data_IF_954605226160
#
_entry.id   IF_954605226160
#
_cell.length_a   1.000
_cell.length_b   1.000
_cell.length_c   1.000
_cell.angle_alpha   90.00
_cell.angle_beta   90.00
_cell.angle_gamma   90.00
#
_symmetry.space_group_name_H-M   'P 1'
#
loop_
_entity.id
_entity.type
_entity.pdbx_description
1 polymer ?
#
# COMPACT_ATOMS: atom_id res chain seq x y z
N UNK A 1 21.84 11.24 -16.68
CA UNK A 1 20.87 10.67 -15.91
C UNK A 1 19.91 11.19 -15.32
N UNK A 2 18.59 10.90 -15.37
CA UNK A 2 17.48 11.00 -14.60
C UNK A 2 17.90 11.25 -12.72
N UNK A 3 19.06 11.07 -12.41
CA UNK A 3 18.75 11.43 -11.12
C UNK A 3 18.11 11.02 -9.98
N UNK A 4 16.89 10.37 -10.31
CA UNK A 4 16.21 9.32 -9.41
C UNK A 4 16.50 8.24 -8.51
N UNK A 5 17.75 7.94 -8.80
CA UNK A 5 18.33 6.44 -8.08
C UNK A 5 19.01 7.53 -6.83
N UNK A 6 19.40 8.26 -7.24
CA UNK A 6 20.45 9.43 -6.13
C UNK A 6 18.92 9.66 -4.45
N UNK A 7 18.08 10.14 -5.49
CA UNK A 7 17.21 10.08 -4.06
C UNK A 7 16.42 8.82 -3.81
N UNK A 8 16.21 7.80 -4.57
CA UNK A 8 15.66 7.06 -3.74
C UNK A 8 17.02 6.22 -2.70
N UNK A 9 17.48 6.13 -3.20
CA UNK A 9 19.05 5.90 -2.26
C UNK A 9 19.79 7.01 -0.78
N UNK A 10 18.64 7.96 -1.29
CA UNK A 10 19.61 9.23 0.24
C UNK A 10 18.49 8.49 1.78
N UNK A 11 18.86 8.43 2.34
CA UNK A 11 18.75 8.05 3.53
C UNK A 11 17.95 9.44 4.31
N UNK A 12 18.38 10.62 3.72
CA UNK A 12 17.87 11.96 4.50
C UNK A 12 16.31 12.31 3.67
N UNK A 13 16.31 11.51 2.53
CA UNK A 13 14.58 11.72 2.11
C UNK A 13 13.76 10.46 2.16
N UNK A 14 12.75 10.56 3.30
CA UNK A 14 11.62 9.68 3.30
C UNK A 14 10.99 9.04 1.98
N UNK A 15 10.81 7.75 1.75
CA UNK A 15 10.29 7.16 0.32
C UNK A 15 8.66 7.15 1.14
N UNK A 16 7.72 7.36 1.09
CA UNK A 16 6.24 7.10 1.28
C UNK A 16 5.68 6.05 -0.11
N UNK A 17 5.37 4.82 0.57
CA UNK A 17 4.80 3.90 -0.44
C UNK A 17 3.81 2.99 0.01
N UNK A 18 2.84 2.54 -1.04
CA UNK A 18 2.45 1.26 -0.75
C UNK A 18 2.49 -0.17 -0.73
N UNK A 19 2.07 -0.93 -0.17
CA UNK A 19 3.12 -2.34 -0.57
C UNK A 19 4.37 -2.17 -1.10
N UNK A 20 5.50 -2.31 -0.60
CA UNK A 20 6.90 -1.82 -1.36
C UNK A 20 7.57 -2.78 -1.67
N UNK A 21 6.80 -4.42 -2.03
CA UNK A 21 7.39 -5.33 -2.01
C UNK A 21 7.75 -5.60 -3.50
N UNK A 22 6.86 -5.28 -4.59
CA UNK A 22 6.93 -5.39 -6.03
C UNK A 22 7.82 -4.11 -6.64
N UNK A 23 7.86 -3.01 -5.78
CA UNK A 23 8.33 -2.01 -6.10
C UNK A 23 9.82 -2.17 -5.67
N UNK A 24 9.99 -2.49 -4.97
CA UNK A 24 11.64 -2.88 -4.14
C UNK A 24 12.24 -3.90 -5.35
N UNK A 25 11.84 -4.98 -5.63
CA UNK A 25 12.36 -6.29 -6.22
C UNK A 25 12.14 -5.93 -7.71
N UNK A 26 11.32 -4.94 -7.83
CA UNK A 26 11.64 -4.36 -10.02
C UNK A 26 13.14 -3.75 -9.38
N UNK A 27 12.81 -2.54 -8.64
CA UNK A 27 13.81 -1.35 -8.33
C UNK A 27 15.73 -2.21 -8.39
N UNK A 28 15.79 -2.94 -7.68
CA UNK A 28 16.67 -3.91 -7.48
C UNK A 28 17.51 -4.75 -8.45
N UNK A 29 16.36 -5.43 -8.90
CA UNK A 29 16.90 -6.43 -10.10
C UNK A 29 17.12 -5.47 -11.87
N UNK A 30 16.01 -4.44 -11.70
CA UNK A 30 15.95 -3.97 -13.77
C UNK A 30 17.03 -3.13 -13.08
N UNK A 31 17.22 -1.90 -12.29
CA UNK A 31 17.75 -1.15 -12.24
C UNK A 31 19.08 -0.58 -11.28
N UNK A 32 19.35 -1.98 -10.43
CA UNK A 32 20.09 -1.87 -9.05
C UNK A 32 20.27 -1.04 -8.23
N UNK A 33 18.58 -0.56 -7.95
CA UNK A 33 18.93 1.17 -7.20
C UNK A 33 18.43 -0.01 -6.13
N UNK A 34 18.55 0.47 -4.63
CA UNK A 34 18.23 -0.19 -3.11
C UNK A 34 17.77 1.16 -2.55
N UNK A 35 16.12 1.26 -2.27
CA UNK A 35 15.74 2.68 -1.80
C UNK A 35 16.18 2.49 -0.16
N UNK A 36 16.47 3.09 0.66
CA UNK A 36 16.94 3.73 1.82
C UNK A 36 15.60 4.32 2.55
N UNK A 37 14.97 4.50 4.07
CA UNK A 37 14.66 5.22 4.88
C UNK A 37 12.93 5.11 3.76
N UNK A 38 12.46 4.00 4.06
CA UNK A 38 11.11 3.84 3.42
C UNK A 38 9.77 3.45 4.11
N UNK A 39 8.69 3.63 3.81
CA UNK A 39 7.77 4.02 4.71
C UNK A 39 6.23 3.43 4.21
N UNK A 40 5.87 2.43 4.42
CA UNK A 40 4.91 1.48 3.60
C UNK A 40 4.07 1.89 4.59
N UNK A 41 2.83 2.47 3.63
CA UNK A 41 1.12 3.02 4.45
C UNK A 41 0.31 1.59 4.36
N UNK A 42 1.05 0.56 3.77
CA UNK A 42 -0.05 -0.27 4.55
C UNK A 42 0.71 -1.33 5.17
N UNK A 43 1.72 -0.86 5.86
CA UNK A 43 2.69 -1.57 7.14
C UNK A 43 1.97 -0.66 8.54
N UNK A 44 1.94 0.98 8.31
CA UNK A 44 1.23 1.52 9.04
C UNK A 44 0.18 1.42 9.31
N UNK A 45 -1.07 1.19 8.09
CA UNK A 45 -2.38 0.46 8.40
C UNK A 45 -2.59 -0.37 9.24
N UNK A 46 -1.99 -1.28 9.15
CA UNK A 46 -1.77 -2.58 9.54
C UNK A 46 -1.75 -2.54 11.39
N UNK A 47 -0.79 -2.14 11.75
CA UNK A 47 -0.39 -1.68 12.50
C UNK A 47 -1.59 -0.38 13.65
N UNK A 48 -2.01 0.56 13.33
CA UNK A 48 -3.22 1.30 13.56
C UNK A 48 -4.47 1.17 13.64
N UNK A 49 -4.66 0.02 12.56
CA UNK A 49 -5.86 -0.05 12.43
C UNK A 49 -6.65 -1.86 11.99
N UNK A 50 -5.54 -2.70 12.62
CA UNK A 50 -5.17 -4.25 12.35
C UNK A 50 -5.25 -4.65 13.50
N UNK A 51 -6.14 -5.93 14.00
CA UNK A 51 -6.22 -6.62 14.94
C UNK A 51 -4.58 -7.55 14.64
N UNK A 52 -3.99 -8.14 16.16
CA UNK A 52 -3.03 -8.83 16.23
C UNK A 52 -3.66 -10.64 15.57
N UNK A 53 -5.01 -10.56 15.31
CA UNK A 53 -5.37 -11.88 14.77
C UNK A 53 -5.56 -11.44 13.41
N UNK A 54 -5.38 -10.56 12.79
CA UNK A 54 -6.01 -10.48 11.27
C UNK A 54 -4.73 -11.14 10.26
N UNK A 55 -4.94 -12.05 9.99
CA UNK A 55 -3.91 -12.82 9.00
C UNK A 55 -3.86 -11.85 7.20
N UNK A 56 -4.59 -10.47 6.85
CA UNK A 56 -4.43 -10.25 5.81
C UNK A 56 -4.43 -8.85 5.94
N UNK A 57 -3.51 -8.40 4.75
CA UNK A 57 -3.35 -7.16 4.68
C UNK A 57 -4.42 -6.52 3.77
N UNK A 58 -4.74 -5.04 4.17
CA UNK A 58 -5.24 -4.50 3.23
C UNK A 58 -5.40 -3.88 2.23
N UNK A 59 -6.21 -4.14 0.87
CA UNK A 59 -5.67 -3.09 -0.63
C UNK A 59 -5.77 -1.69 -0.33
N UNK A 60 -5.37 -1.30 -1.40
CA UNK A 60 -5.16 0.74 -1.04
C UNK A 60 -6.72 0.78 -1.15
N UNK A 61 -7.62 0.47 -1.85
CA UNK A 61 -8.61 0.82 -2.05
C UNK A 61 -9.66 0.68 -0.53
N UNK A 62 -9.31 -0.47 0.15
CA UNK A 62 -10.15 -0.25 1.72
C UNK A 62 -9.14 0.26 2.60
N UNK A 63 -7.80 1.03 2.61
CA UNK A 63 -7.52 2.06 3.02
C UNK A 63 -7.50 3.05 2.75
N UNK A 64 -8.06 3.27 1.34
CA UNK A 64 -8.98 4.68 1.45
C UNK A 64 -9.99 5.29 1.79
N UNK A 65 -10.65 3.86 2.17
CA UNK A 65 -11.85 3.98 3.28
C UNK A 65 -11.58 4.47 4.19
N UNK A 66 -11.12 4.36 5.31
CA UNK A 66 -10.72 5.06 6.66
C UNK A 66 -10.48 6.34 6.06
N UNK A 67 -9.81 6.76 4.75
CA UNK A 67 -10.14 8.65 5.17
C UNK A 67 -11.20 9.17 5.69
N UNK A 68 -11.41 10.05 6.18
CA UNK A 68 -12.20 11.33 6.84
C UNK A 68 -13.12 11.91 5.14
N UNK A 69 -14.73 12.20 5.27
CA UNK A 69 -15.02 12.21 4.44
C UNK A 69 -14.95 13.54 3.62
N UNK A 70 -14.42 14.73 4.34
CA UNK A 70 -13.51 15.49 3.76
C UNK A 70 -12.29 15.79 3.08
N UNK A 71 -11.79 14.72 3.18
CA UNK A 71 -10.65 14.74 2.23
C UNK A 71 -10.91 13.66 1.19
N UNK A 72 -11.38 12.28 1.21
CA UNK A 72 -12.02 11.58 0.35
C UNK A 72 -13.55 11.64 0.50
N UNK A 73 -14.15 12.54 -0.45
CA UNK A 73 -15.79 12.07 -0.95
C UNK A 73 -16.15 10.56 -1.40
N UNK A 74 -17.62 10.50 -0.75
CA UNK A 74 -18.04 9.46 -0.94
C UNK A 74 -18.11 9.15 -2.77
N UNK A 75 -18.21 10.32 -3.53
CA UNK A 75 -18.16 9.84 -4.98
C UNK A 75 -17.05 9.98 -5.45
N UNK A 76 -15.67 10.82 -4.81
CA UNK A 76 -14.12 9.75 -5.24
C UNK A 76 -14.26 8.85 -4.73
N UNK A 77 -14.08 7.85 -3.94
CA UNK A 77 -14.64 6.45 -3.63
C UNK A 77 -14.69 5.74 -4.61
N UNK A 78 -16.25 6.11 -5.12
CA UNK A 78 -16.64 5.30 -5.88
C UNK A 78 -16.12 5.84 -7.63
N UNK A 79 -15.57 6.96 -7.51
CA UNK A 79 -14.83 7.20 -9.21
C UNK A 79 -13.65 6.45 -8.51
N UNK A 80 -12.89 6.36 -7.94
CA UNK A 80 -11.14 5.82 -7.69
C UNK A 80 -11.63 4.17 -7.72
N UNK A 81 -13.14 3.72 -7.30
CA UNK A 81 -13.64 2.12 -7.34
C UNK A 81 -13.61 2.01 -8.77
N UNK A 82 -14.75 2.75 -9.76
CA UNK A 82 -15.31 2.46 -11.16
C UNK A 82 -13.63 2.37 -11.98
N UNK A 83 -12.57 3.56 -11.51
CA UNK A 83 -11.44 3.75 -12.30
C UNK A 83 -10.12 2.38 -12.47
N UNK A 84 -10.38 1.89 -11.16
CA UNK A 84 -9.67 0.40 -11.05
C UNK A 84 -10.58 -0.48 -11.42
N UNK A 85 -11.31 -0.55 -11.67
CA UNK A 85 -12.38 -1.98 -12.40
C UNK A 85 -12.27 -1.72 -13.90
N UNK A 86 -11.71 -0.10 -14.21
CA UNK A 86 -11.90 -0.10 -15.56
C UNK A 86 -10.29 -0.43 -16.04
N UNK A 87 -9.06 0.16 -15.00
CA UNK A 87 -7.89 -0.26 -15.77
C UNK A 87 -7.34 -1.72 -15.47
N UNK A 88 -7.85 -2.04 -14.49
CA UNK A 88 -7.68 -3.80 -14.32
C UNK A 88 -8.01 -4.40 -15.28
N UNK A 89 -9.06 -4.47 -15.93
CA UNK A 89 -9.78 -5.16 -17.27
C UNK A 89 -9.03 -4.87 -18.13
N UNK A 90 -8.38 -3.51 -18.53
CA UNK A 90 -7.80 -3.22 -19.55
C UNK A 90 -5.89 -3.88 -20.07
N UNK A 91 -5.33 -4.06 -18.33
CA UNK A 91 -3.89 -4.73 -18.51
C UNK A 91 -4.54 -6.15 -17.81
N UNK A 92 -5.67 -6.79 -17.54
CA UNK A 92 -6.08 -8.42 -17.56
C UNK A 92 -6.15 -8.49 -19.12
N UNK A 93 -6.44 -7.79 -19.79
CA UNK A 93 -6.91 -8.18 -21.47
C UNK A 93 -5.83 -8.05 -22.14
N UNK A 94 -4.86 -7.48 -22.07
CA UNK A 94 -3.56 -6.88 -22.79
C UNK A 94 -2.73 -7.15 -21.64
N UNK A 95 -1.76 -7.71 -21.75
CA UNK A 95 0.09 -7.69 -20.79
C UNK A 95 0.70 -6.72 -21.08
N UNK A 96 0.70 -6.55 -22.75
CA UNK A 96 1.88 -5.53 -22.94
C UNK A 96 0.91 -4.18 -22.65
N UNK A 97 -0.09 -3.71 -22.27
CA UNK A 97 -0.59 -2.58 -22.24
C UNK A 97 0.39 -1.38 -21.85
N UNK A 98 0.64 -1.40 -20.32
CA UNK A 98 2.07 -0.43 -19.60
C UNK A 98 3.06 -0.13 -20.74
N UNK A 99 2.98 -1.01 -22.02
CA UNK A 99 4.38 -0.61 -22.64
C UNK A 99 3.67 0.16 -23.96
N UNK A 100 2.61 0.22 -24.61
CA UNK A 100 2.48 0.96 -25.69
C UNK A 100 2.03 2.51 -25.15
N UNK A 101 2.32 3.09 -26.36
CA UNK A 101 2.96 4.56 -26.42
C UNK A 101 1.41 5.47 -27.39
N UNK A 102 1.04 6.63 -27.09
CA UNK A 102 0.60 7.35 -25.98
C UNK A 102 0.10 6.22 -24.81
N UNK A 103 0.24 6.23 -23.42
CA UNK A 103 -0.39 5.11 -22.52
C UNK A 103 -1.83 6.05 -22.38
N UNK A 104 -2.77 5.46 -22.47
CA UNK A 104 -3.83 6.03 -22.44
C UNK A 104 -4.34 6.89 -21.31
N UNK A 105 -5.50 7.47 -21.30
CA UNK A 105 -6.06 8.51 -20.03
C UNK A 105 -6.32 7.46 -18.52
N UNK A 106 -7.15 6.38 -18.97
CA UNK A 106 -7.19 5.60 -17.61
C UNK A 106 -6.62 4.79 -16.96
N UNK A 107 -5.28 4.78 -17.97
CA UNK A 107 -4.33 3.95 -16.87
C UNK A 107 -3.12 4.98 -16.20
N UNK A 108 -2.88 6.34 -17.03
CA UNK A 108 -2.40 7.30 -16.17
C UNK A 108 -2.97 7.41 -15.13
N UNK A 109 -4.47 7.86 -15.05
CA UNK A 109 -5.29 8.25 -13.50
C UNK A 109 -5.15 7.19 -12.75
N UNK A 110 -5.09 6.41 -13.27
CA UNK A 110 -4.92 4.64 -12.15
C UNK A 110 -3.64 4.76 -11.88
N UNK A 111 -2.68 5.02 -11.98
CA UNK A 111 -1.24 4.88 -11.53
C UNK A 111 -0.60 6.62 -10.97
N UNK A 112 -1.71 7.57 -11.20
CA UNK A 112 -1.68 8.65 -10.31
C UNK A 112 -2.46 8.23 -9.19
N UNK A 113 -4.04 7.75 -9.49
CA UNK A 113 -4.50 7.33 -8.42
C UNK A 113 -4.04 6.42 -7.06
N UNK A 114 -2.41 5.89 -7.18
CA UNK A 114 -1.58 4.87 -6.12
C UNK A 114 -0.87 5.76 -5.58
N UNK A 115 -1.04 7.05 -5.65
CA UNK A 115 0.38 7.81 -5.23
C UNK A 115 -0.44 8.97 -4.97
N UNK A 116 -1.74 9.89 -4.83
CA UNK A 116 -2.20 10.67 -4.87
C UNK A 116 -2.52 11.23 -3.18
N UNK A 117 -3.09 10.08 -2.51
CA UNK A 117 -3.33 10.52 -0.83
C UNK A 117 -2.36 9.40 -0.37
N UNK A 118 -0.82 9.31 -0.33
CA UNK A 118 -0.13 8.59 0.52
C UNK A 118 0.59 9.08 1.31
N UNK A 119 0.74 10.76 1.13
CA UNK A 119 1.19 11.77 2.21
C UNK A 119 0.17 12.00 2.85
N UNK A 120 -0.71 12.41 2.67
CA UNK A 120 -2.03 13.09 3.31
C UNK A 120 -2.81 11.36 4.60
N UNK A 121 -2.42 10.19 3.93
CA UNK A 121 -2.31 9.12 4.94
C UNK A 121 -1.14 9.48 5.66
N UNK A 122 -0.28 9.29 5.35
CA UNK A 122 0.80 9.29 6.79
C UNK A 122 0.81 10.81 7.82
N UNK A 123 0.32 11.78 7.14
CA UNK A 123 0.16 13.16 8.19
C UNK A 123 -0.95 12.49 8.97
N UNK A 124 -1.75 12.19 8.72
CA UNK A 124 -2.91 12.24 9.19
C UNK A 124 -2.78 10.69 10.09
N UNK A 125 -2.60 9.69 9.83
CA UNK A 125 -2.55 8.74 10.93
C UNK A 125 -1.40 8.52 11.53
N UNK A 126 -0.75 9.49 11.24
CA UNK A 126 0.92 9.87 12.18
C UNK A 126 0.05 10.72 13.32
N UNK A 127 -0.70 11.56 13.14
CA UNK A 127 -1.39 12.86 13.83
C UNK A 127 -2.93 12.39 15.04
N UNK A 128 -3.42 11.41 14.02
CA UNK A 128 -4.45 10.75 15.15
C UNK A 128 -4.35 10.19 16.35
N UNK A 129 -4.63 10.82 17.55
CA UNK A 129 -4.83 10.26 18.73
C UNK A 129 -4.41 10.98 19.30
N UNK A 130 -4.60 10.71 20.82
CA UNK A 130 -4.22 10.89 21.96
C UNK A 130 -2.73 10.54 22.21
N UNK A 131 -2.01 9.88 21.74
CA UNK A 131 -0.50 9.43 21.87
C UNK A 131 0.44 10.42 22.27
N UNK A 132 1.43 10.05 23.20
CA UNK A 132 2.29 10.64 23.60
C UNK A 132 3.03 10.56 22.59
N UNK A 133 4.06 11.87 23.13
CA UNK A 133 5.32 12.02 21.56
C UNK A 133 5.77 10.65 21.64
N UNK A 134 5.92 10.09 22.97
CA UNK A 134 7.24 8.34 22.96
C UNK A 134 6.46 7.59 22.06
N UNK A 135 5.19 7.63 21.97
CA UNK A 135 4.05 6.65 21.32
C UNK A 135 3.97 6.59 19.93
N UNK A 136 4.34 8.05 19.66
CA UNK A 136 3.97 8.07 18.10
C UNK A 136 5.30 8.22 17.61
N UNK A 137 6.61 8.37 18.05
CA UNK A 137 7.85 8.16 17.86
C UNK A 137 7.96 6.84 17.43
N UNK A 138 7.80 5.79 18.60
CA UNK A 138 7.90 4.65 18.41
C UNK A 138 6.98 3.98 17.31
N UNK A 139 5.43 4.61 17.05
CA UNK A 139 5.00 3.96 16.17
C UNK A 139 5.67 4.32 15.00
N UNK A 140 5.84 5.36 14.40
CA UNK A 140 6.81 5.72 13.19
C UNK A 140 8.04 5.19 12.87
N UNK A 141 8.97 4.81 14.09
CA UNK A 141 9.64 3.78 13.76
C UNK A 141 9.42 2.52 13.94
N UNK A 142 8.74 1.79 13.99
CA UNK A 142 8.13 0.14 13.89
C UNK A 142 7.78 0.31 12.51
N UNK A 143 6.93 1.24 11.76
CA UNK A 143 6.64 1.26 10.55
C UNK A 143 8.24 1.38 9.72
N UNK A 144 8.90 2.06 9.67
CA UNK A 144 10.01 2.14 9.27
C UNK A 144 10.59 1.01 9.08
N UNK A 145 11.37 0.48 10.18
CA UNK A 145 11.73 -0.83 10.46
C UNK A 145 11.16 -1.93 9.38
N UNK A 146 9.87 -2.07 10.06
CA UNK A 146 9.06 -3.13 9.42
C UNK A 146 8.96 -2.51 7.85
N UNK A 147 8.75 -1.75 7.28
CA UNK A 147 9.08 -0.91 5.85
C UNK A 147 10.40 -1.57 5.14
N UNK A 148 11.77 -1.23 6.14
CA UNK A 148 12.88 -1.97 5.40
C UNK A 148 12.89 -3.33 5.49
N UNK A 149 12.60 -4.17 6.67
CA UNK A 149 12.90 -5.56 6.76
C UNK A 149 12.09 -6.26 5.23
N UNK A 150 10.77 -5.70 4.86
CA UNK A 150 10.30 -6.06 4.11
C UNK A 150 10.65 -6.20 2.52
N UNK A 151 10.85 -4.54 2.77
CA UNK A 151 11.95 -4.55 1.34
C UNK A 151 13.15 -5.41 1.10
N UNK A 152 13.62 -5.67 2.09
CA UNK A 152 15.26 -6.56 2.03
C UNK A 152 14.91 -7.94 1.97
N UNK A 153 13.86 -8.53 2.71
CA UNK A 153 13.11 -9.74 2.16
C UNK A 153 12.54 -9.95 1.25
N UNK A 154 11.63 -9.02 0.54
CA UNK A 154 11.35 -9.47 -1.03
C UNK A 154 12.51 -8.96 -2.17
N UNK A 155 13.44 -8.29 -2.06
CA UNK A 155 14.58 -7.99 -2.95
C UNK A 155 15.30 -9.44 -3.06
N UNK A 156 15.33 -10.57 -1.53
CA UNK A 156 16.24 -11.49 -1.59
C UNK A 156 15.66 -12.68 -2.10
N UNK A 157 14.21 -12.55 -1.60
CA UNK A 157 13.67 -13.64 -1.70
C UNK A 157 13.39 -14.55 -3.10
N UNK A 158 13.98 -16.04 -3.20
CA UNK A 158 14.32 -16.68 -4.59
C UNK A 158 12.75 -16.71 -5.40
N UNK A 159 11.48 -17.28 -4.38
CA UNK A 159 10.29 -17.08 -4.73
C UNK A 159 9.32 -16.12 -4.94
N UNK A 160 8.97 -15.50 -5.60
CA UNK A 160 7.52 -14.45 -5.39
C UNK A 160 6.59 -15.12 -5.04
N UNK A 161 6.21 -14.39 -4.24
CA UNK A 161 4.61 -14.37 -3.61
C UNK A 161 3.48 -13.77 -4.53
N UNK A 162 2.74 -14.51 -5.23
CA UNK A 162 2.08 -13.85 -6.19
C UNK A 162 0.16 -13.83 -5.84
N UNK A 163 -0.64 -13.46 -6.68
CA UNK A 163 -2.05 -13.80 -6.53
C UNK A 163 -2.46 -13.49 -4.77
N UNK A 164 -3.37 -14.57 -4.35
CA UNK A 164 -3.56 -14.35 -2.88
C UNK A 164 -2.76 -14.78 -1.96
N UNK A 165 -1.67 -15.13 -2.13
CA UNK A 165 -0.69 -15.29 -1.19
C UNK A 165 -0.34 -13.84 -0.73
N UNK A 166 0.08 -13.27 -1.70
CA UNK A 166 1.15 -11.96 -1.20
C UNK A 166 -0.29 -10.73 -0.75
N UNK A 167 -1.55 -11.46 -0.33
CA UNK A 167 -2.16 -10.86 0.78
C UNK A 167 -2.37 -11.38 2.23
N UNK A 168 -1.37 -11.76 2.89
CA UNK A 168 -1.58 -12.43 3.70
C UNK A 168 -0.52 -11.41 4.17
N UNK A 169 -0.42 -11.32 5.54
CA UNK A 169 0.54 -10.19 5.91
C UNK A 169 1.81 -11.40 6.75
N UNK A 170 2.98 -10.32 6.16
CA UNK A 170 4.28 -11.06 6.29
C UNK A 170 4.99 -10.35 7.29
N UNK A 171 4.40 -9.72 8.02
CA UNK A 171 5.13 -9.12 9.28
C UNK A 171 4.07 -9.18 10.19
N UNK A 172 4.88 -9.21 11.96
CA UNK A 172 4.23 -9.44 13.46
C UNK A 172 3.81 -8.07 13.55
N UNK A 173 2.67 -8.28 14.05
CA UNK A 173 2.05 -6.86 15.35
C UNK A 173 2.22 -7.11 16.29
N UNK A 174 3.13 -8.00 16.88
CA UNK A 174 3.28 -7.78 18.48
C UNK A 174 5.04 -7.50 19.00
N UNK A 175 5.67 -6.61 18.01
CA UNK A 175 7.25 -6.19 18.84
C UNK A 175 6.31 -4.81 19.76
N UNK A 176 6.99 -5.10 20.72
CA UNK A 176 6.80 -4.66 22.13
C UNK A 176 6.70 -2.85 22.02
N UNK A 177 5.51 -2.47 22.24
CA UNK A 177 5.13 -1.33 22.78
C UNK A 177 3.46 -0.92 22.20
N UNK A 178 3.11 -1.25 22.50
CA UNK A 178 1.62 -1.16 22.61
C UNK A 178 1.17 0.25 21.99
N UNK A 179 0.85 0.61 20.10
CA UNK A 179 0.10 1.63 20.24
C UNK A 179 -1.43 1.24 20.67
N UNK A 180 -1.85 2.53 21.32
CA UNK A 180 -3.01 2.25 21.70
C UNK A 180 -4.19 2.32 20.66
N UNK A 181 -5.03 1.36 20.23
CA UNK A 181 -5.94 1.46 19.19
C UNK A 181 -6.36 2.69 19.22
N UNK A 182 -6.91 3.37 17.71
CA UNK A 182 -7.89 4.46 17.74
C UNK A 182 -9.15 4.28 17.89
N UNK A 183 -9.58 5.34 19.04
CA UNK A 183 -10.75 5.37 19.54
C UNK A 183 -12.18 5.33 18.29
N UNK A 184 -13.00 4.06 18.66
CA UNK A 184 -13.92 4.12 16.93
C UNK A 184 -14.80 5.29 16.83
N UNK A 185 -14.77 6.13 17.79
CA UNK A 185 -15.53 7.66 17.85
C UNK A 185 -14.70 8.75 16.92
N UNK A 186 -13.46 8.53 16.65
CA UNK A 186 -12.72 9.58 15.87
C UNK A 186 -12.63 9.21 14.74
N UNK A 187 -13.65 8.52 14.08
CA UNK A 187 -13.65 8.30 12.47
C UNK A 187 -15.28 9.14 12.92
N UNK A 188 -15.23 10.50 12.22
CA UNK A 188 -16.56 11.45 12.56
C UNK A 188 -17.54 10.92 12.09
N UNK A 189 -18.93 10.75 12.90
CA UNK A 189 -19.95 9.95 12.52
C UNK A 189 -20.03 9.59 11.36
N UNK A 190 -19.91 7.98 11.21
CA UNK A 190 -20.08 7.22 10.29
C UNK A 190 -21.49 6.67 11.11
N UNK A 191 -22.71 7.38 10.21
CA UNK A 191 -23.97 6.86 10.53
C UNK A 191 -23.61 5.36 9.68
N UNK A 192 -23.69 4.19 10.32
CA UNK A 192 -24.17 2.76 10.35
C UNK A 192 -25.23 2.53 9.67
N UNK A 193 -25.64 2.51 8.26
CA UNK A 193 -26.45 1.95 7.51
C UNK A 193 -26.11 0.84 7.74
N UNK A 194 -26.54 -0.13 7.75
CA UNK A 194 -26.67 -1.48 7.47
C UNK A 194 -27.55 -1.68 6.80
N UNK A 195 -27.02 -1.61 5.31
CA UNK A 195 -27.40 -2.29 4.01
C UNK A 195 -26.29 -2.20 3.23
N UNK A 196 -25.67 -2.72 2.80
CA UNK A 196 -24.51 -3.29 1.86
C UNK A 196 -24.95 -4.59 2.54
N UNK A 197 -25.39 -5.49 1.30
CA UNK A 197 -25.34 -6.99 0.93
C UNK A 197 -23.87 -7.50 1.04
N UNK A 198 -24.02 -8.79 1.29
CA UNK A 198 -22.09 -9.27 0.79
C UNK A 198 -21.79 -8.68 -0.05
N UNK A 199 -20.61 -7.99 -0.10
CA UNK A 199 -19.48 -7.73 -1.06
C UNK A 199 -19.05 -9.13 -1.09
N UNK A 200 -19.55 -9.61 -2.37
CA UNK A 200 -18.23 -10.62 -2.82
C UNK A 200 -17.31 -10.56 -2.91
N UNK A 201 -16.62 -11.64 -2.11
CA UNK A 201 -15.47 -12.16 -2.11
C UNK A 201 -14.62 -11.83 -3.38
N UNK A 202 -13.92 -10.82 -3.98
CA UNK A 202 -13.29 -10.65 -5.43
C UNK A 202 -12.27 -9.27 -5.22
N UNK A 203 -11.48 -9.00 -4.42
CA UNK A 203 -10.23 -8.05 -4.31
C UNK A 203 -9.21 -8.71 -4.00
N UNK A 204 -8.73 -9.73 -4.80
CA UNK A 204 -7.05 -10.46 -4.14
C UNK A 204 -6.37 -11.25 -5.35
N UNK A 205 -6.24 -9.96 -6.89
CA UNK A 205 -6.26 -10.52 -7.59
C UNK A 205 -5.01 -9.11 -8.40
N UNK A 206 -3.87 -8.59 -7.39
CA UNK A 206 -3.22 -8.44 -7.76
C UNK A 206 -2.07 -9.82 -8.96
N UNK A 207 -1.80 -8.92 -10.14
CA UNK A 207 -1.87 -10.54 -11.84
C UNK A 207 -0.98 -11.25 -11.80
N UNK A 208 -1.09 -12.34 -11.33
CA UNK A 208 -0.27 -13.74 -11.84
C UNK A 208 0.77 -13.54 -12.94
N UNK A 209 2.54 -13.70 -12.51
CA UNK A 209 3.15 -13.76 -13.30
C UNK A 209 3.75 -15.45 -13.50
N UNK A 210 2.58 -16.24 -13.31
CA UNK A 210 3.52 -17.24 -13.77
C UNK A 210 3.45 -17.67 -15.62
N UNK A 211 5.07 -17.71 -15.84
CA UNK A 211 5.06 -17.88 -17.14
C UNK A 211 6.50 -18.15 -16.58
N UNK A 212 6.59 -19.42 -15.67
CA UNK A 212 8.00 -20.42 -16.10
C UNK A 212 8.46 -20.42 -17.66
N UNK A 213 9.41 -19.75 -18.03
CA UNK A 213 10.58 -20.41 -18.58
C UNK A 213 11.69 -19.34 -18.84
N UNK A 214 12.33 -19.45 -18.02
CA UNK A 214 14.01 -19.27 -17.97
C UNK A 214 14.56 -20.33 -18.07
N UNK A 215 14.56 -20.36 -19.29
CA UNK A 215 15.84 -21.08 -19.98
C UNK A 215 16.37 -20.79 -21.15
N UNK A 216 17.65 -21.15 -21.13
CA UNK A 216 18.67 -20.46 -22.30
C UNK A 216 18.65 -20.38 -23.56
#
# INVERSE_FOLDING_TARGET
EGGLRSILEDQSVQKVLFDVRGDADSLAHNYQVRMRNIYDIQVMYAFRFSETTDNFLKSLNIVLEKLPINLLSTAERQRLHRLKNEATNLFTTDRQIWDKRPLCRTLVDYAASGVMQLLCMKTLWGEMGCMSEYEYNNCEHQVQITSEEREREFVTRRVQIQGRAKAQRDFSLERSGLIPPIPDNFCGNVESNDDVGPIGVYDICDYDSDSGLCEY
#
